data_IF_058986377425
#
_entry.id   IF_058986377425
#
_cell.length_a   1.000
_cell.length_b   1.000
_cell.length_c   1.000
_cell.angle_alpha   90.00
_cell.angle_beta   90.00
_cell.angle_gamma   90.00
#
_symmetry.space_group_name_H-M   'P 1'
#
loop_
_entity.id
_entity.type
_entity.pdbx_description
1 polymer ?
#
# COMPACT_ATOMS: atom_id res chain seq x y z
N UNK A 1 18.93 9.48 16.60
CA UNK A 1 18.41 10.77 16.04
C UNK A 1 18.65 10.67 14.63
N UNK A 2 17.71 10.90 13.66
CA UNK A 2 17.66 10.02 12.71
C UNK A 2 18.07 11.12 11.56
N UNK A 3 18.84 10.36 10.97
CA UNK A 3 19.92 11.59 10.08
C UNK A 3 18.81 12.22 9.14
N UNK A 4 19.05 13.54 8.66
CA UNK A 4 18.22 14.60 8.09
C UNK A 4 19.09 15.28 6.84
N UNK A 5 18.36 15.56 5.99
CA UNK A 5 18.68 16.62 5.26
C UNK A 5 17.81 18.21 4.93
N UNK A 6 18.54 19.19 4.31
CA UNK A 6 17.31 20.16 4.51
C UNK A 6 17.30 20.20 2.70
N UNK A 7 15.80 20.37 2.12
CA UNK A 7 15.07 20.72 1.16
C UNK A 7 14.69 21.89 0.92
N UNK A 8 14.86 22.21 -0.27
CA UNK A 8 14.15 23.94 -0.33
C UNK A 8 13.24 24.05 -1.80
N UNK A 9 12.16 23.88 -1.44
CA UNK A 9 10.83 24.20 -1.88
C UNK A 9 10.94 25.83 -2.65
N UNK A 10 11.39 25.52 -4.15
CA UNK A 10 11.66 26.79 -4.93
C UNK A 10 9.88 27.94 -5.01
N UNK A 11 8.98 26.85 -4.53
CA UNK A 11 7.81 27.32 -5.00
C UNK A 11 7.48 28.40 -3.65
N UNK A 12 8.05 28.17 -3.04
CA UNK A 12 7.55 28.97 -1.41
C UNK A 12 9.01 30.30 -1.40
N UNK A 13 10.19 29.83 -1.80
CA UNK A 13 11.29 30.60 -1.47
C UNK A 13 11.21 32.28 -1.96
N UNK A 14 10.99 32.92 -1.39
CA UNK A 14 11.13 34.77 -1.34
C UNK A 14 12.45 35.37 -1.64
N UNK A 15 12.97 34.55 -1.83
CA UNK A 15 14.67 34.99 -1.88
C UNK A 15 15.20 35.75 -0.84
N UNK A 16 15.05 35.44 0.43
CA UNK A 16 15.36 36.49 1.51
C UNK A 16 16.98 35.91 1.77
N UNK A 17 17.40 34.76 0.77
CA UNK A 17 18.91 34.64 1.12
C UNK A 17 19.32 34.28 2.77
N UNK A 18 18.72 34.30 3.35
CA UNK A 18 19.38 34.16 5.24
C UNK A 18 19.57 32.97 5.26
N UNK A 19 19.44 31.81 4.68
CA UNK A 19 19.76 30.25 4.62
C UNK A 19 21.30 30.28 4.56
N UNK A 20 21.69 31.04 3.03
CA UNK A 20 23.11 31.10 2.67
C UNK A 20 23.89 31.49 3.54
N UNK A 21 23.67 32.26 4.45
CA UNK A 21 24.75 33.08 5.64
C UNK A 21 24.58 31.79 7.03
N UNK A 22 23.24 31.26 7.06
CA UNK A 22 23.69 30.90 8.05
C UNK A 22 23.99 29.11 8.15
N UNK A 23 24.62 28.67 6.97
CA UNK A 23 24.89 27.53 6.52
C UNK A 23 26.00 27.14 6.74
N UNK A 24 26.83 26.75 8.06
CA UNK A 24 27.92 26.96 8.06
C UNK A 24 28.97 25.26 7.17
N UNK A 25 28.30 24.86 6.60
CA UNK A 25 29.35 24.11 5.31
C UNK A 25 29.01 24.61 3.91
N UNK A 26 28.30 25.83 3.59
CA UNK A 26 28.32 26.43 2.37
C UNK A 26 27.00 25.25 1.84
N UNK A 27 25.82 24.52 1.74
CA UNK A 27 25.33 23.39 1.10
C UNK A 27 24.13 24.28 0.95
N UNK A 28 23.84 25.17 1.31
CA UNK A 28 22.70 26.11 0.82
C UNK A 28 23.05 27.05 -0.38
N UNK A 29 24.21 27.47 -0.36
CA UNK A 29 24.71 28.15 -1.45
C UNK A 29 25.30 27.76 -2.71
N UNK A 30 24.44 27.76 -3.57
CA UNK A 30 24.12 27.11 -5.19
C UNK A 30 23.83 27.69 -5.90
N UNK A 31 24.32 28.00 -7.46
CA UNK A 31 23.81 28.42 -8.36
C UNK A 31 22.08 28.00 -8.68
N UNK A 32 21.82 27.19 -8.70
CA UNK A 32 20.58 26.58 -9.01
C UNK A 32 19.48 26.65 -7.88
N UNK A 33 19.78 27.27 -6.63
CA UNK A 33 19.00 27.00 -5.39
C UNK A 33 18.83 25.89 -5.01
N UNK A 34 19.37 24.79 -5.46
CA UNK A 34 19.17 23.14 -4.77
C UNK A 34 20.32 23.24 -3.29
N UNK A 35 20.05 22.64 -2.50
CA UNK A 35 20.97 22.55 -1.05
C UNK A 35 21.46 21.51 -1.63
N UNK A 36 22.89 21.61 -1.94
CA UNK A 36 24.04 20.30 -1.61
C UNK A 36 23.87 19.55 -0.60
N UNK A 37 22.92 18.25 -1.02
CA UNK A 37 22.93 16.96 0.12
C UNK A 37 24.51 16.77 0.05
N UNK A 38 25.42 16.64 -0.33
CA UNK A 38 27.19 15.99 -0.51
C UNK A 38 27.56 16.63 1.22
N UNK A 39 27.14 18.51 0.99
CA UNK A 39 27.84 18.99 2.21
C UNK A 39 26.69 19.12 3.46
N UNK A 40 25.89 19.04 3.03
CA UNK A 40 24.40 19.23 4.37
C UNK A 40 24.70 18.25 5.39
N UNK A 41 25.37 18.67 6.40
CA UNK A 41 25.44 17.64 7.73
C UNK A 41 24.24 17.81 8.45
N UNK A 42 22.87 18.13 8.14
CA UNK A 42 21.40 17.61 8.79
C UNK A 42 21.57 19.12 9.87
N UNK A 43 22.16 20.00 10.31
CA UNK A 43 21.84 20.77 11.43
C UNK A 43 20.71 21.45 11.82
N UNK A 44 19.93 21.68 10.56
CA UNK A 44 18.63 22.63 10.41
C UNK A 44 18.56 23.97 10.78
N UNK A 45 19.60 24.62 11.02
CA UNK A 45 19.66 26.30 11.16
C UNK A 45 19.40 26.90 9.81
N UNK A 46 19.43 26.33 8.42
CA UNK A 46 18.29 27.28 7.06
C UNK A 46 17.45 27.31 7.03
N UNK A 47 16.68 26.05 7.77
CA UNK A 47 14.88 25.80 7.95
C UNK A 47 14.24 26.59 9.39
N UNK A 48 14.81 26.48 10.43
CA UNK A 48 15.07 27.54 11.57
C UNK A 48 14.65 29.27 11.02
N UNK A 49 16.11 29.10 10.43
CA UNK A 49 16.29 30.56 9.88
C UNK A 49 15.23 31.48 8.81
N UNK A 50 14.80 30.14 7.95
CA UNK A 50 13.76 30.75 6.91
C UNK A 50 12.17 31.28 6.61
N UNK A 51 12.28 33.34 6.94
CA UNK A 51 11.18 33.64 7.03
C UNK A 51 9.87 33.12 6.35
N UNK A 52 9.76 32.67 5.04
CA UNK A 52 9.11 32.00 3.89
C UNK A 52 8.80 30.53 4.76
N UNK A 53 9.62 29.95 5.48
CA UNK A 53 9.22 28.47 5.77
C UNK A 53 9.60 27.58 4.26
N UNK A 54 10.11 28.08 3.40
CA UNK A 54 10.68 27.71 2.25
C UNK A 54 11.18 26.04 2.14
N UNK A 55 12.03 26.00 3.63
CA UNK A 55 12.94 24.64 3.70
C UNK A 55 12.71 23.83 4.84
N UNK A 56 12.25 22.57 4.25
CA UNK A 56 12.36 21.15 5.38
C UNK A 56 13.07 20.47 5.47
N UNK A 57 13.47 20.09 6.91
CA UNK A 57 14.36 18.47 7.23
C UNK A 57 13.44 17.76 6.88
N UNK A 58 14.04 16.89 5.78
CA UNK A 58 13.77 15.84 5.42
C UNK A 58 14.54 14.16 5.83
N UNK A 59 13.92 12.89 6.53
CA UNK A 59 14.86 12.34 6.64
C UNK A 59 15.73 11.42 5.38
N UNK A 60 17.13 10.71 5.62
CA UNK A 60 17.43 10.10 4.57
C UNK A 60 16.82 9.08 4.36
N UNK A 61 16.67 8.60 5.80
CA UNK A 61 15.70 7.03 5.43
C UNK A 61 14.30 7.12 5.76
N UNK A 62 13.15 6.62 5.11
CA UNK A 62 12.23 7.11 5.50
C UNK A 62 11.89 5.81 6.00
N UNK A 63 11.08 6.79 7.58
CA UNK A 63 10.72 5.59 8.58
C UNK A 63 9.33 4.36 7.69
N UNK A 64 9.55 3.10 8.18
CA UNK A 64 8.05 2.14 7.58
C UNK A 64 6.78 2.65 8.42
N UNK A 65 6.05 2.30 7.52
CA UNK A 65 5.02 2.14 7.29
C UNK A 65 4.10 2.23 8.79
N UNK A 66 3.42 2.98 9.59
CA UNK A 66 2.59 2.41 10.75
C UNK A 66 1.64 0.82 10.77
N UNK A 67 1.35 -0.19 11.19
CA UNK A 67 0.86 -1.56 10.67
C UNK A 67 -1.07 -0.96 10.41
N UNK A 68 -1.55 -1.38 10.31
CA UNK A 68 -3.06 -1.28 10.00
C UNK A 68 -3.82 -2.62 10.92
N UNK A 69 -4.47 -2.43 11.59
CA UNK A 69 -5.23 -3.62 12.48
C UNK A 69 -6.32 -4.24 10.76
N UNK A 70 -5.79 -5.33 10.94
CA UNK A 70 -6.41 -6.18 9.52
C UNK A 70 -7.99 -5.71 9.47
N UNK A 71 -8.78 -5.66 10.78
CA UNK A 71 -10.55 -4.98 10.40
C UNK A 71 -10.90 -4.11 9.63
N UNK A 72 -8.92 -3.02 9.73
CA UNK A 72 -9.57 -1.83 9.23
C UNK A 72 -9.16 -1.84 7.61
N UNK A 73 -8.18 -2.97 7.20
CA UNK A 73 -7.90 -3.31 6.07
C UNK A 73 -8.68 -3.42 5.04
N UNK A 74 -9.55 -4.95 5.92
CA UNK A 74 -10.38 -5.10 5.16
C UNK A 74 -11.36 -4.53 4.80
N UNK A 75 -11.63 -3.15 5.51
CA UNK A 75 -12.90 -2.57 5.28
C UNK A 75 -12.34 -1.62 4.23
N UNK A 76 -11.20 -0.54 4.58
CA UNK A 76 -10.42 -0.21 3.30
C UNK A 76 -10.75 -0.87 1.59
N UNK A 77 -10.48 -2.04 1.77
CA UNK A 77 -10.32 -3.27 0.86
C UNK A 77 -11.21 -3.24 -0.29
N UNK A 78 -12.32 -3.44 0.83
CA UNK A 78 -14.18 -3.38 0.18
C UNK A 78 -14.83 -2.23 -0.17
N UNK A 79 -14.03 -1.28 0.54
CA UNK A 79 -14.42 0.46 -0.15
C UNK A 79 -13.98 0.70 -1.78
N UNK A 80 -12.59 0.18 -1.48
CA UNK A 80 -11.74 -0.06 -2.56
C UNK A 80 -12.41 -0.43 -4.03
N UNK A 81 -12.70 -1.45 -3.20
CA UNK A 81 -13.66 -2.55 -4.44
C UNK A 81 -14.70 -2.07 -4.41
N UNK A 82 -15.69 -1.56 -3.79
CA UNK A 82 -16.92 -0.34 -4.12
C UNK A 82 -16.63 0.42 -5.08
N UNK A 83 -15.49 1.41 -5.23
CA UNK A 83 -14.91 2.34 -6.07
C UNK A 83 -14.80 1.99 -6.98
N UNK A 84 -14.05 1.21 -7.29
CA UNK A 84 -13.53 0.37 -8.53
C UNK A 84 -14.89 0.00 -9.65
N UNK A 85 -15.97 -0.93 -8.45
CA UNK A 85 -16.84 -1.09 -9.60
C UNK A 85 -17.75 -0.23 -10.00
N UNK A 86 -17.86 1.49 -9.18
CA UNK A 86 -18.69 2.53 -9.66
C UNK A 86 -17.47 3.13 -10.80
N UNK A 87 -16.45 3.64 -10.63
CA UNK A 87 -15.59 3.76 -11.73
C UNK A 87 -15.89 2.89 -13.06
N UNK A 88 -15.95 1.85 -13.13
CA UNK A 88 -16.58 0.76 -14.95
C UNK A 88 -18.12 1.20 -14.63
N UNK A 89 -18.96 1.48 -14.08
CA UNK A 89 -20.10 2.13 -14.09
C UNK A 89 -20.12 3.17 -14.66
N UNK A 90 -19.68 4.10 -14.19
CA UNK A 90 -19.64 5.75 -14.58
C UNK A 90 -18.90 5.87 -15.71
N UNK A 91 -17.67 4.81 -16.49
CA UNK A 91 -17.11 4.55 -17.78
C UNK A 91 -18.17 4.36 -18.62
N UNK A 92 -18.51 2.96 -18.49
CA UNK A 92 -19.60 2.11 -19.26
C UNK A 92 -21.06 3.23 -19.58
N UNK A 93 -21.39 3.91 -18.62
CA UNK A 93 -22.39 5.13 -18.86
C UNK A 93 -22.14 6.22 -19.92
N UNK A 94 -20.85 6.84 -19.85
CA UNK A 94 -20.40 7.67 -20.56
C UNK A 94 -20.09 6.97 -21.84
N UNK A 95 -19.49 6.08 -22.25
CA UNK A 95 -18.76 5.24 -23.44
C UNK A 95 -20.57 5.25 -24.00
N UNK A 96 -21.79 4.78 -23.03
CA UNK A 96 -23.33 4.22 -24.28
C UNK A 96 -24.13 5.26 -24.04
N UNK A 97 -24.09 6.44 -23.36
CA UNK A 97 -24.62 7.91 -23.72
C UNK A 97 -24.85 8.48 -24.91
N UNK A 98 -25.76 8.73 -24.98
CA UNK A 98 -26.16 10.55 -26.40
C UNK A 98 -26.18 11.93 -26.02
N UNK A 99 -26.52 12.00 -24.65
CA UNK A 99 -26.53 12.85 -23.44
C UNK A 99 -25.42 13.69 -23.45
N UNK A 100 -25.03 15.03 -24.01
CA UNK A 100 -23.93 15.36 -23.73
C UNK A 100 -23.49 15.88 -21.73
N UNK A 101 -24.52 16.50 -20.98
CA UNK A 101 -24.70 16.81 -20.10
C UNK A 101 -24.29 14.98 -19.12
N UNK A 102 -24.65 13.85 -19.29
CA UNK A 102 -24.79 12.77 -19.04
C UNK A 102 -23.51 12.10 -19.09
N UNK A 103 -22.69 12.40 -20.04
CA UNK A 103 -21.41 11.93 -20.41
C UNK A 103 -20.85 12.88 -19.91
N UNK A 104 -20.90 14.27 -20.22
CA UNK A 104 -19.82 15.12 -18.39
C UNK A 104 -19.94 14.42 -16.95
N UNK A 105 -21.03 13.90 -16.79
CA UNK A 105 -21.06 13.63 -15.80
C UNK A 105 -20.98 12.43 -14.88
N UNK A 106 -20.65 11.42 -16.28
CA UNK A 106 -20.18 9.99 -15.86
C UNK A 106 -18.77 10.20 -15.84
N UNK A 107 -18.05 11.23 -16.52
CA UNK A 107 -16.92 11.40 -16.90
C UNK A 107 -15.89 12.01 -15.23
N UNK A 108 -17.06 12.72 -14.82
CA UNK A 108 -16.59 13.31 -13.30
C UNK A 108 -16.71 12.15 -12.63
N UNK A 109 -17.88 11.50 -12.42
CA UNK A 109 -17.64 10.28 -11.62
C UNK A 109 -16.65 9.29 -11.92
N UNK A 110 -16.64 8.82 -12.76
CA UNK A 110 -15.30 8.09 -13.12
C UNK A 110 -13.99 8.17 -12.40
N UNK A 111 -13.58 9.72 -12.46
CA UNK A 111 -12.65 10.14 -12.16
C UNK A 111 -12.70 10.86 -10.28
N UNK A 112 -13.64 11.07 -10.10
CA UNK A 112 -13.37 10.85 -8.95
C UNK A 112 -13.78 9.63 -7.83
N UNK A 113 -14.18 8.19 -8.69
CA UNK A 113 -13.77 7.33 -8.01
C UNK A 113 -12.87 6.63 -8.24
N UNK A 114 -11.98 7.13 -9.36
CA UNK A 114 -10.59 6.80 -9.55
C UNK A 114 -9.96 6.88 -8.56
N UNK A 115 -10.05 8.57 -7.93
CA UNK A 115 -9.00 9.46 -6.97
C UNK A 115 -9.34 8.68 -5.43
N UNK A 116 -10.48 8.59 -5.51
CA UNK A 116 -10.63 7.96 -4.10
C UNK A 116 -10.59 6.73 -3.57
N UNK A 117 -10.33 5.42 -4.89
CA UNK A 117 -9.82 4.27 -4.74
C UNK A 117 -8.44 4.33 -4.54
N UNK A 118 -7.36 5.25 -5.47
CA UNK A 118 -6.56 5.42 -5.03
C UNK A 118 -6.21 5.93 -3.94
N UNK A 119 -6.57 6.59 -3.21
CA UNK A 119 -6.45 7.38 -1.95
C UNK A 119 -6.84 6.37 -0.62
N UNK A 120 -7.37 5.54 -0.55
CA UNK A 120 -8.06 4.39 0.08
C UNK A 120 -6.84 2.94 0.09
N UNK A 121 -6.35 2.71 -1.36
CA UNK A 121 -5.12 2.29 -1.54
C UNK A 121 -3.97 2.40 -0.51
N UNK A 122 -3.74 4.18 -0.95
CA UNK A 122 -2.68 4.51 -0.66
C UNK A 122 -2.53 4.70 1.02
N UNK A 123 -3.69 4.72 1.56
CA UNK A 123 -4.11 4.31 3.20
C UNK A 123 -4.13 2.94 3.72
N UNK A 124 -4.07 2.02 2.71
CA UNK A 124 -4.73 0.90 3.32
C UNK A 124 -3.10 0.05 3.28
N UNK A 125 -2.34 1.00 2.72
CA UNK A 125 -0.67 0.35 2.72
C UNK A 125 0.42 0.63 1.47
N UNK A 126 -0.06 1.57 0.79
CA UNK A 126 0.47 1.81 -0.33
C UNK A 126 1.13 3.17 -0.36
N UNK A 127 1.30 3.61 0.61
CA UNK A 127 1.63 5.08 0.81
C UNK A 127 3.32 5.62 0.06
N UNK A 128 4.14 5.04 0.92
CA UNK A 128 5.61 4.78 0.22
C UNK A 128 5.97 4.25 -0.02
N UNK A 129 6.94 4.76 -2.16
CA UNK A 129 7.37 3.78 -3.00
C UNK A 129 8.03 2.60 -2.39
N UNK A 130 8.74 2.98 -0.98
CA UNK A 130 9.62 1.95 -0.36
C UNK A 130 9.29 0.94 0.50
N UNK A 131 7.78 1.45 0.77
CA UNK A 131 7.31 0.20 1.70
C UNK A 131 7.71 -1.10 0.98
N UNK A 132 7.06 -2.42 2.07
CA UNK A 132 7.07 -3.87 1.39
C UNK A 132 6.16 -4.11 0.34
N UNK A 133 5.12 -3.29 0.63
CA UNK A 133 3.98 -3.98 -0.30
C UNK A 133 4.05 -3.49 -1.69
N UNK A 134 5.11 -2.34 -2.35
CA UNK A 134 5.52 -1.81 -3.17
C UNK A 134 6.44 -2.80 -3.69
N UNK A 135 7.75 -2.77 -2.91
CA UNK A 135 8.59 -4.10 -3.11
C UNK A 135 8.16 -5.43 -3.48
N UNK A 136 7.53 -5.65 -2.77
CA UNK A 136 7.03 -7.46 -2.88
C UNK A 136 6.32 -7.37 -4.67
N UNK A 137 5.51 -6.46 -4.81
CA UNK A 137 4.75 -6.34 -6.30
C UNK A 137 6.13 -6.02 -7.21
N UNK A 138 6.66 -4.93 -6.98
CA UNK A 138 7.49 -5.22 -7.59
C UNK A 138 8.59 -6.48 -7.78
N UNK A 139 9.02 -6.98 -7.14
CA UNK A 139 9.27 -8.70 -7.15
C UNK A 139 8.28 -9.47 -7.67
N UNK A 140 7.70 -9.70 -7.58
CA UNK A 140 6.57 -10.39 -8.25
C UNK A 140 5.99 -10.19 -9.54
N UNK A 141 6.65 -8.81 -10.13
CA UNK A 141 6.67 -9.18 -11.47
C UNK A 141 7.90 -9.46 -12.50
N UNK A 142 8.98 -9.63 -11.28
CA UNK A 142 10.36 -10.42 -11.95
C UNK A 142 9.98 -11.88 -12.25
N UNK A 143 9.20 -12.42 -11.11
CA UNK A 143 8.40 -13.58 -11.18
C UNK A 143 7.62 -14.57 -11.91
N UNK A 144 7.12 -13.34 -12.88
CA UNK A 144 6.14 -13.69 -13.70
C UNK A 144 6.08 -13.41 -15.04
N UNK A 145 7.09 -14.64 -15.67
CA UNK A 145 7.39 -14.39 -17.36
C UNK A 145 6.34 -14.03 -18.57
N UNK A 146 4.95 -14.44 -17.78
CA UNK A 146 3.74 -14.41 -18.59
C UNK A 146 3.44 -13.23 -19.05
N UNK A 147 3.62 -11.80 -18.16
CA UNK A 147 3.70 -10.23 -18.53
C UNK A 147 4.24 -10.30 -19.60
N UNK A 148 4.18 -10.52 -21.04
CA UNK A 148 4.92 -10.10 -22.15
C UNK A 148 5.34 -9.26 -22.39
N UNK A 149 4.51 -7.49 -21.67
CA UNK A 149 4.81 -6.35 -21.72
C UNK A 149 5.97 -5.99 -20.71
N UNK A 150 6.24 -6.45 -19.50
CA UNK A 150 6.78 -6.32 -18.81
C UNK A 150 8.04 -5.41 -18.75
N UNK A 151 8.55 -4.34 -18.36
CA UNK A 151 9.80 -3.73 -19.23
C UNK A 151 10.93 -4.54 -17.28
N UNK A 152 11.13 -5.39 -17.87
CA UNK A 152 12.10 -6.22 -16.97
C UNK A 152 13.31 -5.15 -16.07
N UNK A 153 13.77 -4.69 -16.97
CA UNK A 153 15.03 -4.04 -16.62
C UNK A 153 14.68 -2.66 -15.84
N UNK A 154 13.72 -2.15 -16.60
CA UNK A 154 12.60 -0.61 -15.59
C UNK A 154 12.68 -1.51 -14.17
N UNK A 155 12.04 -2.61 -13.60
CA UNK A 155 11.96 -3.11 -12.61
C UNK A 155 12.96 -3.26 -11.79
N UNK A 156 14.14 -3.72 -12.16
CA UNK A 156 14.93 -4.14 -11.56
C UNK A 156 15.61 -2.44 -11.35
N UNK A 157 15.66 -1.57 -11.69
CA UNK A 157 15.94 -0.51 -11.96
C UNK A 157 14.98 0.61 -10.99
N UNK A 158 13.83 0.26 -10.70
CA UNK A 158 13.27 0.46 -9.80
C UNK A 158 13.62 0.37 -8.68
N UNK A 159 13.75 -1.38 -8.35
CA UNK A 159 13.98 -1.94 -7.14
C UNK A 159 15.04 -1.41 -6.49
N UNK A 160 16.33 -0.85 -7.22
CA UNK A 160 17.59 -0.54 -6.63
C UNK A 160 17.59 1.01 -6.63
N UNK A 161 16.41 1.72 -6.74
CA UNK A 161 16.23 3.34 -6.48
C UNK A 161 15.09 3.38 -5.65
N UNK A 162 14.43 2.21 -5.00
CA UNK A 162 13.58 2.31 -4.29
C UNK A 162 13.99 1.09 -3.02
N UNK A 163 15.23 0.80 -2.25
CA UNK A 163 15.15 0.29 -1.09
C UNK A 163 13.69 -0.29 -0.19
N UNK A 164 13.78 -1.14 0.10
CA UNK A 164 12.51 -1.81 0.84
C UNK A 164 13.01 -1.11 2.18
N UNK A 165 12.40 -0.22 2.88
CA UNK A 165 12.21 0.35 4.31
C UNK A 165 11.57 -0.06 5.51
N UNK A 166 10.91 -1.22 5.07
CA UNK A 166 10.26 -2.25 6.16
C UNK A 166 11.05 -3.71 6.09
N UNK A 167 11.36 -4.31 6.65
CA UNK A 167 11.56 -5.69 6.93
C UNK A 167 10.49 -6.62 6.10
N UNK A 168 10.99 -7.39 5.28
CA UNK A 168 9.62 -8.41 4.75
C UNK A 168 9.31 -8.99 6.55
N UNK A 169 7.78 -8.96 6.69
CA UNK A 169 7.31 -9.42 7.30
C UNK A 169 8.22 -10.96 7.39
N UNK A 170 9.14 -11.64 8.34
CA UNK A 170 9.53 -12.88 8.60
C UNK A 170 8.01 -13.95 8.13
N UNK A 171 8.06 -14.21 6.74
CA UNK A 171 6.83 -14.57 6.38
C UNK A 171 6.11 -15.31 7.56
N UNK A 172 5.17 -16.13 8.06
CA UNK A 172 4.88 -16.74 8.88
C UNK A 172 5.75 -18.53 9.17
N UNK A 173 6.41 -18.50 8.34
CA UNK A 173 7.70 -19.29 9.11
C UNK A 173 9.05 -18.84 9.82
N UNK A 174 8.70 -17.55 10.85
CA UNK A 174 9.63 -18.11 11.61
C UNK A 174 8.85 -16.91 13.08
N UNK A 175 7.86 -17.22 13.23
CA UNK A 175 7.37 -17.74 14.62
C UNK A 175 7.92 -18.65 15.68
N UNK A 176 8.59 -19.44 16.18
CA UNK A 176 8.77 -20.56 16.99
C UNK A 176 7.41 -21.05 17.62
N UNK A 177 6.06 -21.23 16.46
CA UNK A 177 4.89 -21.62 16.82
C UNK A 177 4.60 -22.16 15.18
N UNK A 178 4.05 -23.40 15.49
CA UNK A 178 3.67 -24.32 14.48
C UNK A 178 3.03 -23.16 13.63
N UNK A 179 2.69 -23.41 12.06
CA UNK A 179 1.53 -22.88 11.48
C UNK A 179 0.47 -23.66 12.23
N UNK A 180 -0.40 -22.42 12.22
CA UNK A 180 -1.95 -22.54 13.11
C UNK A 180 -2.59 -23.18 11.61
N UNK A 181 -2.44 -24.40 12.19
CA UNK A 181 -3.24 -25.06 11.01
C UNK A 181 -4.64 -24.70 11.17
N UNK A 182 -4.95 -24.80 9.65
CA UNK A 182 -6.36 -24.78 9.16
C UNK A 182 -7.14 -25.34 9.64
N UNK A 183 -8.11 -24.94 10.82
CA UNK A 183 -8.74 -25.62 11.43
C UNK A 183 -10.04 -26.39 10.27
N UNK A 184 -9.68 -27.71 11.05
CA UNK A 184 -10.63 -28.97 10.28
C UNK A 184 -12.33 -28.54 9.80
N UNK A 185 -12.48 -28.84 8.46
CA UNK A 185 -13.61 -28.47 7.77
C UNK A 185 -14.79 -29.86 7.71
N UNK A 186 -15.79 -29.74 7.69
CA UNK A 186 -16.37 -30.86 7.21
C UNK A 186 -17.88 -31.11 6.69
N UNK A 187 -18.33 -31.59 6.24
CA UNK A 187 -19.31 -31.09 5.08
C UNK A 187 -20.35 -32.37 5.40
N UNK A 188 -21.52 -31.91 5.87
CA UNK A 188 -22.68 -33.12 5.91
C UNK A 188 -22.94 -32.84 4.31
N UNK A 189 -22.71 -34.54 3.98
CA UNK A 189 -23.05 -35.25 2.77
C UNK A 189 -24.90 -35.07 2.51
N UNK A 190 -25.30 -34.84 3.80
CA UNK A 190 -26.92 -34.93 3.40
C UNK A 190 -28.04 -33.30 2.74
N UNK A 191 -26.90 -32.47 3.98
CA UNK A 191 -27.53 -31.24 3.98
C UNK A 191 -26.60 -29.89 3.50
N UNK A 192 -25.33 -30.45 3.20
CA UNK A 192 -24.20 -29.25 3.11
C UNK A 192 -24.04 -28.08 4.48
N UNK A 193 -24.44 -28.75 5.16
CA UNK A 193 -23.63 -27.96 6.55
C UNK A 193 -22.30 -27.97 6.94
N UNK A 194 -21.84 -27.16 6.79
CA UNK A 194 -19.81 -26.98 7.15
C UNK A 194 -19.47 -26.52 8.45
N UNK A 195 -19.10 -27.87 9.42
CA UNK A 195 -18.39 -27.41 10.53
C UNK A 195 -16.68 -27.16 10.13
N UNK A 196 -16.66 -26.23 11.60
CA UNK A 196 -15.19 -25.94 11.49
C UNK A 196 -14.78 -26.12 12.66
N UNK A 197 -13.88 -27.11 12.76
CA UNK A 197 -13.12 -27.07 14.23
C UNK A 197 -12.91 -29.00 14.07
N UNK A 198 -12.77 -29.52 15.41
CA UNK A 198 -12.77 -31.16 15.47
C UNK A 198 -13.90 -31.74 15.54
N UNK A 199 -14.58 -32.76 14.28
CA UNK A 199 -15.68 -33.71 15.05
C UNK A 199 -16.26 -34.19 15.75
N UNK A 200 -17.10 -34.34 17.22
CA UNK A 200 -17.24 -35.03 18.05
C UNK A 200 -18.10 -36.55 17.47
N UNK A 201 -17.59 -37.40 17.89
CA UNK A 201 -18.58 -39.01 17.51
C UNK A 201 -20.23 -38.71 17.83
N UNK A 202 -20.19 -37.92 18.63
CA UNK A 202 -21.93 -37.65 19.46
C UNK A 202 -21.65 -36.48 18.63
N UNK A 203 -21.44 -35.81 17.52
CA UNK A 203 -21.66 -34.72 17.01
C UNK A 203 -23.16 -34.67 16.45
N UNK A 204 -23.91 -34.19 16.15
CA UNK A 204 -25.04 -33.81 15.19
C UNK A 204 -25.67 -32.70 14.46
N UNK A 205 -25.83 -33.03 13.22
CA UNK A 205 -26.08 -31.55 12.10
C UNK A 205 -27.06 -30.58 12.46
N UNK A 206 -26.82 -29.53 13.19
CA UNK A 206 -27.79 -28.44 13.12
C UNK A 206 -29.09 -28.39 12.28
N UNK A 207 -28.77 -28.73 11.10
CA UNK A 207 -29.57 -28.37 10.44
C UNK A 207 -30.64 -29.35 10.01
N UNK A 208 -30.01 -30.88 9.45
CA UNK A 208 -30.88 -32.32 9.23
C UNK A 208 -30.82 -32.70 10.10
N UNK A 209 -29.99 -32.59 11.33
CA UNK A 209 -30.30 -33.90 12.61
C UNK A 209 -29.39 -35.17 12.87
N UNK A 210 -28.72 -35.49 11.67
CA UNK A 210 -28.60 -36.42 11.03
C UNK A 210 -27.03 -36.19 12.22
N UNK A 211 -26.66 -37.54 12.32
CA UNK A 211 -25.20 -38.07 13.52
C UNK A 211 -23.84 -37.71 12.83
N UNK A 212 -22.75 -36.99 13.41
CA UNK A 212 -21.42 -37.32 12.67
C UNK A 212 -20.96 -38.13 11.52
N UNK A 213 -21.73 -39.40 11.50
CA UNK A 213 -21.51 -40.31 10.54
C UNK A 213 -21.48 -40.29 9.08
N UNK A 214 -22.03 -38.81 9.06
CA UNK A 214 -22.54 -38.35 7.57
C UNK A 214 -21.78 -36.86 6.80
N UNK A 215 -20.90 -36.86 7.99
CA UNK A 215 -19.98 -35.58 7.35
C UNK A 215 -18.25 -35.73 6.64
N UNK A 216 -18.45 -35.41 5.82
CA UNK A 216 -17.18 -36.22 5.20
C UNK A 216 -16.27 -34.72 5.33
N UNK A 217 -14.40 -35.18 5.47
CA UNK A 217 -13.45 -33.87 5.56
C UNK A 217 -13.36 -33.13 4.24
N UNK A 218 -13.41 -31.72 4.16
CA UNK A 218 -13.27 -31.34 3.40
C UNK A 218 -11.08 -30.99 2.88
N UNK A 219 -10.43 -31.66 1.85
CA UNK A 219 -9.46 -31.56 1.64
C UNK A 219 -8.70 -30.12 1.51
N UNK A 220 -7.50 -29.80 2.09
CA UNK A 220 -7.58 -28.34 2.53
C UNK A 220 -6.89 -27.76 0.90
N UNK A 221 -7.05 -28.35 -0.64
CA UNK A 221 -6.66 -27.56 -2.00
C UNK A 221 -8.16 -27.11 -2.23
N UNK A 222 -9.05 -27.38 -1.61
CA UNK A 222 -10.59 -26.65 -2.43
C UNK A 222 -10.92 -26.01 -1.54
N UNK A 223 -10.11 -25.68 -0.67
CA UNK A 223 -10.69 -24.37 0.67
C UNK A 223 -9.97 -23.02 0.44
#
# INVERSE_FOLDING_TARGET
>A
MMKKFAMRNLRLCTKDCLCLYVCPTGAADTENSIIDREKCIGCGACAESCPSKAISMVPVDMPPQQPKEAAVLNKLNALSGSKTAQEAVARELGQSTHNPALDQLARALEKSNRLMAEDILREAGYMLPQSGNANRFLRSLLDHPDYADVPVEVVKRLLELLPANEEEPETESSRDGEPEARPERWRCTVCGYIHEGPLPEDFTCPRCKQPASVFERIPEDEA
#
